data_IF_740112262490
#
_entry.id   IF_740112262490
#
_cell.length_a   1.000
_cell.length_b   1.000
_cell.length_c   1.000
_cell.angle_alpha   90.00
_cell.angle_beta   90.00
_cell.angle_gamma   90.00
#
_symmetry.space_group_name_H-M   'P 1'
#
loop_
_entity.id
_entity.type
_entity.pdbx_description
1 polymer ?
#
# COMPACT_ATOMS: atom_id res chain seq x y z
N UNK A 1 32.49 4.93 8.85
CA UNK A 1 31.44 5.04 7.24
C UNK A 1 30.31 4.74 7.64
N UNK A 2 29.07 5.77 7.63
CA UNK A 2 27.68 5.11 7.11
C UNK A 2 27.56 4.37 6.49
N UNK A 3 26.58 3.16 6.67
CA UNK A 3 25.97 2.40 6.49
C UNK A 3 25.18 3.33 5.57
N UNK A 4 24.98 3.40 4.43
CA UNK A 4 23.72 4.18 3.23
C UNK A 4 22.67 3.59 3.66
N UNK A 5 21.54 3.62 3.96
CA UNK A 5 20.21 2.77 3.66
C UNK A 5 19.76 2.29 2.05
N UNK A 6 19.75 1.44 2.76
CA UNK A 6 19.64 1.01 1.00
C UNK A 6 18.87 -0.63 1.05
N UNK A 7 18.02 -0.52 -0.09
CA UNK A 7 16.94 -2.00 -0.41
C UNK A 7 17.77 -2.34 -1.77
N UNK A 8 17.83 -3.76 -1.57
CA UNK A 8 19.05 -4.61 -2.75
C UNK A 8 20.16 -3.86 -3.28
N UNK A 9 20.55 -3.01 -2.49
CA UNK A 9 21.71 -2.69 -3.04
C UNK A 9 21.35 -0.89 -3.26
N UNK A 10 20.18 -0.67 -3.40
CA UNK A 10 20.26 0.47 -3.95
C UNK A 10 19.20 1.39 -3.07
N UNK A 11 20.08 3.12 -3.38
CA UNK A 11 20.06 3.83 -2.31
C UNK A 11 18.45 4.17 -2.11
N UNK A 12 18.04 5.02 -1.28
CA UNK A 12 16.62 5.68 -0.84
C UNK A 12 16.72 7.26 -1.97
N UNK A 13 17.79 7.52 -2.63
CA UNK A 13 17.66 8.59 -3.29
C UNK A 13 17.33 8.01 -4.64
N UNK A 14 18.02 7.06 -5.14
CA UNK A 14 17.53 5.84 -6.06
C UNK A 14 16.24 5.60 -6.58
N UNK A 15 16.31 5.23 -5.50
CA UNK A 15 14.22 4.64 -5.36
C UNK A 15 13.40 6.14 -5.55
N UNK A 16 13.92 6.94 -4.89
CA UNK A 16 12.86 8.27 -4.82
C UNK A 16 12.83 8.52 -6.15
N UNK A 17 14.01 8.38 -7.28
CA UNK A 17 13.49 8.56 -9.17
C UNK A 17 12.27 7.57 -9.35
N UNK A 18 12.32 6.32 -8.99
CA UNK A 18 12.10 5.24 -9.44
C UNK A 18 10.37 5.63 -9.52
N UNK A 19 10.28 6.82 -8.47
CA UNK A 19 8.94 7.24 -8.18
C UNK A 19 7.92 8.21 -9.78
N UNK A 20 9.28 8.56 -10.14
CA UNK A 20 8.84 9.21 -11.80
C UNK A 20 9.28 8.54 -12.73
N UNK A 21 9.28 7.14 -12.98
CA UNK A 21 9.53 6.48 -14.12
C UNK A 21 8.19 6.45 -14.95
N UNK A 22 8.83 6.51 -15.99
CA UNK A 22 7.70 6.41 -17.07
C UNK A 22 7.06 5.01 -17.15
N UNK A 23 7.49 4.06 -16.73
CA UNK A 23 7.02 2.61 -16.40
C UNK A 23 6.51 2.91 -15.45
N UNK A 24 5.12 2.10 -15.10
CA UNK A 24 4.36 2.10 -13.74
C UNK A 24 4.39 1.14 -13.24
N UNK A 25 5.69 -0.27 -13.69
CA UNK A 25 5.76 -1.13 -12.76
C UNK A 25 7.30 -0.63 -12.21
N UNK A 26 8.04 -0.09 -12.35
CA UNK A 26 9.28 0.94 -12.08
C UNK A 26 8.67 1.69 -10.85
N UNK A 27 7.95 2.44 -11.26
CA UNK A 27 6.79 3.76 -10.24
C UNK A 27 6.67 2.81 -8.81
N UNK A 28 6.06 1.63 -9.34
CA UNK A 28 5.48 0.62 -8.16
C UNK A 28 6.75 -0.30 -7.55
N UNK A 29 7.64 -0.39 -8.08
CA UNK A 29 8.78 -0.95 -7.45
C UNK A 29 9.78 -0.01 -6.53
N UNK A 30 9.71 1.82 -6.86
CA UNK A 30 10.32 2.44 -6.28
C UNK A 30 9.50 2.97 -4.75
N UNK A 31 8.27 2.56 -5.09
CA UNK A 31 7.69 3.14 -4.00
C UNK A 31 7.44 1.81 -3.08
N UNK A 32 7.03 0.48 -3.31
CA UNK A 32 7.72 -0.94 -2.53
C UNK A 32 9.20 -0.83 -1.92
N UNK A 33 10.05 -0.59 -2.52
CA UNK A 33 11.19 -0.27 -1.88
C UNK A 33 11.35 0.36 -0.70
N UNK A 34 10.72 1.49 -1.14
CA UNK A 34 11.12 2.63 0.07
C UNK A 34 10.23 2.22 1.14
N UNK A 35 8.81 1.57 1.09
CA UNK A 35 8.49 0.66 1.80
C UNK A 35 8.87 -0.28 3.02
N UNK A 36 9.77 -0.83 2.22
CA UNK A 36 10.76 -2.21 2.71
C UNK A 36 11.62 -1.66 3.72
N UNK A 37 12.48 -0.47 3.17
CA UNK A 37 13.36 0.38 4.27
C UNK A 37 12.57 0.97 4.93
N UNK A 38 11.27 1.36 5.54
CA UNK A 38 10.62 1.84 6.38
C UNK A 38 10.96 3.45 6.80
N UNK A 39 11.31 3.56 8.52
CA UNK A 39 11.63 4.85 8.58
C UNK A 39 12.80 5.28 8.19
N UNK A 40 13.37 4.24 7.44
CA UNK A 40 14.69 4.88 7.68
C UNK A 40 14.67 5.88 6.31
N UNK A 41 13.62 5.60 5.77
CA UNK A 41 13.51 6.70 4.02
C UNK A 41 12.45 7.97 4.32
N UNK A 42 12.64 7.98 5.14
CA UNK A 42 11.58 9.76 5.63
C UNK A 42 11.96 10.54 4.76
N UNK A 43 13.10 10.99 4.21
CA UNK A 43 13.16 12.01 3.02
C UNK A 43 12.23 11.44 1.83
N UNK A 44 12.06 10.48 1.94
CA UNK A 44 10.96 10.04 0.46
C UNK A 44 9.89 10.49 0.25
N UNK A 45 9.29 11.17 1.66
CA UNK A 45 7.68 10.98 2.19
C UNK A 45 7.34 11.99 1.51
N UNK A 46 8.10 13.19 0.92
CA UNK A 46 7.42 14.51 0.35
C UNK A 46 7.03 13.92 -1.21
N UNK A 47 7.67 13.18 -1.80
CA UNK A 47 7.84 12.19 -2.97
C UNK A 47 6.95 10.99 -3.06
N UNK A 48 6.31 10.03 -2.31
CA UNK A 48 5.85 9.24 -1.93
C UNK A 48 4.15 10.35 -1.65
N UNK A 49 4.35 11.51 -1.42
CA UNK A 49 2.89 11.83 -1.06
C UNK A 49 2.51 12.63 -2.42
N UNK A 50 3.37 12.93 -3.33
CA UNK A 50 3.31 13.19 -4.16
C UNK A 50 2.74 12.57 -5.23
N UNK A 51 3.50 11.12 -5.31
CA UNK A 51 3.09 9.79 -6.16
C UNK A 51 1.76 9.26 -5.56
N UNK A 52 0.84 10.00 -4.62
CA UNK A 52 -0.64 9.47 -4.51
C UNK A 52 -1.54 9.65 -5.58
N UNK A 53 -1.19 10.91 -6.28
CA UNK A 53 -1.86 11.24 -7.77
C UNK A 53 -1.35 10.20 -8.88
N UNK A 54 -0.77 9.30 -8.92
CA UNK A 54 -0.09 8.28 -9.90
C UNK A 54 -1.49 8.20 -10.82
N UNK A 55 -1.07 7.57 -12.08
CA UNK A 55 -2.81 8.07 -12.66
C UNK A 55 -3.16 6.39 -12.56
N UNK A 56 -1.57 5.71 -12.25
CA UNK A 56 -2.55 3.82 -12.19
C UNK A 56 -2.76 4.00 -10.55
N UNK A 57 -3.74 2.93 -10.53
CA UNK A 57 -4.12 2.41 -9.28
C UNK A 57 -3.55 1.19 -8.68
N UNK A 58 -2.67 0.74 -8.91
CA UNK A 58 -2.45 -0.16 -8.41
C UNK A 58 -0.90 0.46 -7.95
N UNK A 59 -0.28 1.31 -8.62
CA UNK A 59 0.89 2.66 -8.02
C UNK A 59 0.58 3.35 -6.80
N UNK A 60 -0.71 3.71 -6.84
CA UNK A 60 -1.46 5.11 -5.81
C UNK A 60 -1.87 3.63 -4.78
N UNK A 61 -2.18 2.37 -5.03
CA UNK A 61 -1.97 1.51 -3.49
C UNK A 61 -0.23 1.42 -3.18
N UNK A 62 0.40 1.16 -3.78
CA UNK A 62 1.69 0.52 -3.21
C UNK A 62 2.47 2.01 -2.50
N UNK A 63 2.16 3.00 -2.98
CA UNK A 63 2.89 4.20 -2.98
C UNK A 63 1.93 4.64 -1.29
N UNK A 64 0.68 4.55 -1.10
CA UNK A 64 0.04 4.73 -0.07
C UNK A 64 0.31 3.77 1.09
N UNK A 65 1.09 2.42 0.68
CA UNK A 65 1.29 1.23 1.85
C UNK A 65 2.86 1.61 1.92
N UNK A 66 3.73 2.50 1.44
CA UNK A 66 5.18 2.82 1.40
C UNK A 66 4.68 3.75 2.59
N UNK A 67 3.91 5.16 2.28
CA UNK A 67 3.78 5.94 3.26
C UNK A 67 3.17 5.14 4.55
N UNK A 68 2.64 4.58 4.46
CA UNK A 68 1.89 4.20 5.97
C UNK A 68 3.24 3.23 6.34
N UNK A 69 4.29 2.84 6.21
CA UNK A 69 5.47 2.44 6.74
C UNK A 69 6.55 2.77 6.90
N UNK A 70 7.04 4.21 6.18
CA UNK A 70 7.94 5.22 6.19
C UNK A 70 7.32 6.46 7.26
N UNK A 71 6.22 6.67 7.59
CA UNK A 71 5.76 7.69 8.07
C UNK A 71 4.66 7.61 9.41
N UNK A 72 4.25 6.60 9.92
CA UNK A 72 3.30 6.48 10.42
C UNK A 72 2.08 7.39 10.79
N UNK A 73 1.61 8.32 11.15
CA UNK A 73 1.21 9.37 11.61
C UNK A 73 0.15 10.18 10.92
N UNK A 74 -0.03 9.71 9.29
CA UNK A 74 -1.41 10.48 8.34
C UNK A 74 -2.03 9.58 7.77
N UNK A 75 -3.39 10.00 8.12
CA UNK A 75 -4.73 9.26 8.02
C UNK A 75 -4.95 8.85 6.15
N UNK A 76 -3.71 10.00 5.46
CA UNK A 76 -3.98 9.77 3.99
C UNK A 76 -3.76 8.76 3.23
N UNK A 77 -3.02 7.19 3.82
CA UNK A 77 -3.08 6.40 3.48
C UNK A 77 -3.94 5.42 3.05
N UNK A 78 -4.68 5.78 4.35
CA UNK A 78 -5.91 4.94 4.68
C UNK A 78 -7.04 5.52 3.56
N UNK A 79 -6.93 6.58 3.83
CA UNK A 79 -8.21 7.45 2.40
C UNK A 79 -7.80 7.19 1.04
N UNK A 80 -6.79 6.99 0.73
CA UNK A 80 -6.00 6.55 -0.68
C UNK A 80 -6.71 4.95 -1.12
N UNK A 81 -6.20 3.76 0.37
CA UNK A 81 -6.50 2.85 -0.07
C UNK A 81 -8.39 2.20 -0.24
N UNK A 82 -8.74 2.89 0.97
CA UNK A 82 -10.51 3.01 1.07
C UNK A 82 -10.73 3.45 -0.62
N UNK A 83 -10.51 4.24 -1.28
CA UNK A 83 -10.62 5.01 -2.56
C UNK A 83 -10.70 3.77 -3.57
N UNK A 84 -9.65 3.21 -3.54
CA UNK A 84 -9.31 2.20 -4.58
C UNK A 84 -9.75 0.45 -4.63
N UNK A 85 -10.22 0.81 -3.46
CA UNK A 85 -11.61 -0.02 -3.36
C UNK A 85 -12.43 -0.22 -4.04
N UNK A 86 -12.81 0.71 -4.61
CA UNK A 86 -13.62 1.46 -5.88
C UNK A 86 -12.96 0.94 -7.09
N UNK A 87 -11.93 0.71 -6.92
CA UNK A 87 -11.35 0.75 -8.46
C UNK A 87 -12.14 -0.81 -10.14
N UNK A 88 -11.76 -0.07 -11.00
CA UNK A 88 -12.39 -0.86 -12.24
C UNK A 88 -11.83 -2.06 -11.75
N UNK A 89 -10.60 -2.44 -11.66
CA UNK A 89 -9.99 -3.40 -11.80
C UNK A 89 -9.79 -4.26 -10.69
N UNK A 90 -10.81 -5.29 -10.73
CA UNK A 90 -10.63 -6.27 -9.45
C UNK A 90 -9.65 -6.40 -8.85
N UNK A 91 -8.23 -6.94 -9.42
CA UNK A 91 -7.16 -6.48 -8.62
C UNK A 91 -6.69 -5.66 -7.70
N UNK A 92 -6.92 -4.32 -8.34
CA UNK A 92 -6.79 -2.98 -7.64
C UNK A 92 -7.43 -2.94 -5.98
N UNK A 93 -8.68 -3.57 -6.27
CA UNK A 93 -9.84 -3.71 -5.10
C UNK A 93 -9.46 -4.57 -4.66
N UNK A 94 -8.80 -5.70 -4.67
CA UNK A 94 -8.11 -7.17 -3.98
C UNK A 94 -7.09 -6.88 -3.24
N UNK A 95 -6.36 -5.44 -3.87
CA UNK A 95 -4.41 -5.38 -3.71
C UNK A 95 -5.06 -4.39 -2.50
N UNK A 96 -5.86 -3.54 -2.90
CA UNK A 96 -6.19 -2.26 -1.63
C UNK A 96 -6.96 -3.30 -0.31
N UNK A 97 -7.85 -3.83 -0.26
CA UNK A 97 -8.05 -4.52 1.00
C UNK A 97 -7.41 -5.24 1.59
N UNK A 98 -6.14 -5.93 0.43
CA UNK A 98 -5.00 -6.42 1.19
C UNK A 98 -3.91 -5.61 1.93
N UNK A 99 -3.49 -4.64 1.88
CA UNK A 99 -3.23 -3.50 2.15
C UNK A 99 -3.90 -2.62 3.66
N UNK A 100 -5.16 -2.35 3.71
CA UNK A 100 -5.86 -2.17 4.20
C UNK A 100 -6.08 -3.10 5.59
N UNK A 101 -6.30 -4.28 5.47
CA UNK A 101 -5.99 -5.56 6.58
C UNK A 101 -4.52 -5.52 7.40
N UNK A 102 -3.36 -5.25 6.50
CA UNK A 102 -2.55 -5.48 7.10
C UNK A 102 -2.15 -3.64 7.83
N UNK A 103 -2.24 -2.54 7.85
CA UNK A 103 -2.38 -1.84 8.22
C UNK A 103 -2.30 -1.99 10.33
N UNK A 104 -3.53 -3.18 10.17
CA UNK A 104 -4.37 -3.51 11.13
C UNK A 104 -5.25 -2.81 12.14
N UNK A 105 -5.64 -3.12 13.14
CA UNK A 105 -6.98 -1.93 13.99
C UNK A 105 -6.22 -0.95 14.53
N UNK A 106 -5.30 -1.12 15.06
CA UNK A 106 -4.42 0.17 15.46
C UNK A 106 -3.85 1.09 14.72
N UNK A 107 -4.15 1.04 13.69
CA UNK A 107 -3.84 2.40 12.60
C UNK A 107 -4.64 2.95 12.68
N UNK A 108 -4.38 4.91 12.52
CA UNK A 108 -5.14 5.70 12.52
C UNK A 108 -6.07 5.91 11.22
N UNK A 109 -6.97 6.01 11.86
CA UNK A 109 -8.22 6.47 10.85
C UNK A 109 -8.95 4.86 10.13
N UNK A 110 -8.64 3.65 10.18
CA UNK A 110 -8.24 2.78 10.03
C UNK A 110 -9.97 2.19 9.73
N UNK A 111 -10.85 3.17 11.18
CA UNK A 111 -11.96 2.82 11.14
C UNK A 111 -13.14 3.06 10.24
N UNK A 112 -12.87 3.70 9.08
CA UNK A 112 -13.33 4.43 7.98
C UNK A 112 -13.34 3.38 6.83
N UNK A 113 -12.41 2.26 7.08
CA UNK A 113 -12.30 0.83 6.03
C UNK A 113 -13.50 0.05 6.42
N UNK A 114 -13.95 -0.09 7.36
CA UNK A 114 -14.91 -1.11 7.84
C UNK A 114 -16.14 -1.41 7.24
N UNK A 115 -16.98 -0.21 6.67
CA UNK A 115 -17.56 -0.02 5.44
C UNK A 115 -17.65 -0.49 4.17
N UNK A 116 -16.63 0.41 3.64
CA UNK A 116 -16.24 -0.05 2.21
C UNK A 116 -15.67 -1.72 2.21
N UNK A 117 -14.90 -2.22 3.34
CA UNK A 117 -14.57 -3.52 3.23
C UNK A 117 -16.03 -4.81 3.14
N UNK A 118 -16.66 -4.02 3.85
CA UNK A 118 -18.16 -5.04 3.85
C UNK A 118 -18.87 -4.94 2.64
N UNK A 119 -18.79 -3.98 2.00
CA UNK A 119 -19.70 -3.32 1.39
C UNK A 119 -18.85 -4.43 -0.23
N UNK A 120 -17.48 -4.90 -0.16
CA UNK A 120 -16.94 -5.86 -1.17
C UNK A 120 -17.58 -7.31 -1.00
N UNK A 121 -18.12 -7.44 -0.01
CA UNK A 121 -18.73 -8.99 0.05
C UNK A 121 -20.02 -8.93 -1.21
N UNK A 122 -20.24 -8.55 -1.65
CA UNK A 122 -21.01 -8.56 -2.83
C UNK A 122 -20.54 -7.95 -3.98
N UNK A 123 -18.70 -7.86 -3.97
CA UNK A 123 -18.05 -8.09 -4.78
C UNK A 123 -18.29 -8.99 -6.41
N UNK A 124 -18.12 -8.87 -7.46
CA UNK A 124 -18.45 -9.67 -8.84
C UNK A 124 -17.24 -10.85 -8.57
N UNK A 125 -15.78 -10.11 -8.53
CA UNK A 125 -15.03 -10.81 -8.25
C UNK A 125 -14.38 -11.77 -6.61
N UNK A 126 -14.25 -13.32 -7.00
CA UNK A 126 -14.34 -13.74 -5.96
C UNK A 126 -13.04 -13.79 -4.92
N UNK A 127 -12.09 -13.19 -5.79
CA UNK A 127 -11.02 -12.70 -4.47
C UNK A 127 -10.63 -11.87 -4.44
N UNK A 128 -11.86 -10.63 -4.28
CA UNK A 128 -11.82 -9.19 -3.87
C UNK A 128 -12.62 -9.79 -2.59
N UNK A 129 -13.59 -10.43 -2.71
CA UNK A 129 -14.23 -11.05 -1.41
C UNK A 129 -13.45 -11.71 -0.65
N UNK A 130 -12.48 -12.87 -1.24
CA UNK A 130 -11.96 -13.45 0.22
C UNK A 130 -10.90 -12.01 0.90
N UNK A 131 -10.42 -11.34 0.02
CA UNK A 131 -9.72 -10.48 0.57
C UNK A 131 -10.11 -9.30 1.28
N UNK A 132 -11.10 -8.95 1.10
CA UNK A 132 -12.29 -7.92 2.09
C UNK A 132 -12.36 -8.79 3.17
N UNK A 133 -12.57 -10.28 3.08
CA UNK A 133 -13.16 -10.66 4.16
C UNK A 133 -12.33 -10.82 5.60
N UNK A 134 -11.09 -11.38 4.74
CA UNK A 134 -9.36 -11.40 5.30
C UNK A 134 -9.32 -10.29 5.97
N UNK A 135 -9.80 -9.13 5.18
CA UNK A 135 -9.17 -7.56 5.81
C UNK A 135 -10.11 -7.35 6.97
N UNK A 136 -11.31 -7.35 7.20
CA UNK A 136 -12.31 -7.16 8.24
C UNK A 136 -11.99 -8.36 9.32
N UNK A 137 -11.61 -9.45 9.19
CA UNK A 137 -10.82 -10.49 10.26
C UNK A 137 -9.77 -10.25 10.71
N UNK A 138 -8.63 -9.18 10.24
CA UNK A 138 -7.50 -8.59 10.95
C UNK A 138 -7.69 -7.63 11.38
N UNK A 139 -8.68 -6.56 11.06
CA UNK A 139 -9.08 -5.04 11.33
C UNK A 139 -10.02 -5.88 12.84
N UNK A 140 -10.81 -6.77 13.03
CA UNK A 140 -11.22 -7.54 14.58
C UNK A 140 -10.45 -7.77 15.04
N UNK A 141 -9.10 -7.94 15.08
CA UNK A 141 -8.40 -8.80 15.85
C UNK A 141 -8.15 -10.27 15.37
N UNK A 142 -8.84 -11.09 14.39
CA UNK A 142 -9.10 -12.32 14.31
C UNK A 142 -8.42 -12.88 13.18
N UNK A 143 -7.55 -12.36 12.53
CA UNK A 143 -7.07 -12.57 11.16
C UNK A 143 -5.12 -12.33 11.91
N UNK A 144 -4.65 -13.10 11.40
CA UNK A 144 -3.22 -13.13 10.58
C UNK A 144 -2.88 -12.52 9.29
N UNK A 145 -1.83 -11.34 9.41
CA UNK A 145 -1.48 -10.98 8.40
C UNK A 145 -1.46 -12.14 6.87
N UNK A 146 -2.05 -11.81 5.18
CA UNK A 146 -1.72 -12.63 5.02
C UNK A 146 -0.43 -12.05 3.58
N UNK A 147 0.56 -13.10 3.47
CA UNK A 147 1.50 -13.41 2.89
C UNK A 147 2.00 -11.88 2.36
N UNK A 148 3.37 -11.65 2.26
CA UNK A 148 3.90 -10.54 1.76
C UNK A 148 3.52 -10.80 0.26
N UNK A 149 2.90 -9.95 -0.68
CA UNK A 149 2.72 -10.38 -2.03
C UNK A 149 4.16 -9.81 -2.92
N UNK A 150 5.24 -10.87 -2.32
CA UNK A 150 6.89 -10.81 -3.10
C UNK A 150 6.72 -11.10 -4.77
N UNK A 151 5.55 -11.73 -5.08
CA UNK A 151 5.32 -12.08 -6.57
C UNK A 151 4.67 -11.26 -7.77
N UNK A 152 4.32 -10.29 -6.85
CA UNK A 152 4.21 -8.56 -7.72
C UNK A 152 4.89 -8.30 -8.24
N UNK A 153 6.28 -8.36 -8.10
CA UNK A 153 7.69 -7.62 -8.40
C UNK A 153 8.51 -8.03 -9.47
N UNK A 154 7.59 -9.63 -10.03
CA UNK A 154 8.36 -9.82 -11.24
C UNK A 154 7.69 -9.17 -12.67
#
# INVERSE_FOLDING_TARGET
>A
MSAQVAYIGTSVPEWVRELSSSDPLRRRLGAYALGEIGPAATEAVSDLAAALQDPVGFVRVWVAAALARVEPPGGAPVIVLIAELGNELAFVRSLAAWHLGRLGPAFPGIEQAILPLRQLADDQDPSVRVEAALALGMLEGKGAPPPELKSLCA
#
